data_IF_246151046769
#
_entry.id   IF_246151046769
#
_cell.length_a   1.000
_cell.length_b   1.000
_cell.length_c   1.000
_cell.angle_alpha   90.00
_cell.angle_beta   90.00
_cell.angle_gamma   90.00
#
_symmetry.space_group_name_H-M   'P 1'
#
loop_
_entity.id
_entity.type
_entity.pdbx_description
1 polymer ?
#
# COMPACT_ATOMS: atom_id res chain seq x y z
N UNK A 1 -3.02 23.82 1.02
CA UNK A 1 -4.67 24.41 1.76
C UNK A 1 -5.25 23.41 2.06
N UNK A 2 -5.46 23.39 3.52
CA UNK A 2 -6.00 22.64 4.51
C UNK A 2 -7.81 23.13 4.93
N UNK A 3 -8.59 22.60 4.64
CA UNK A 3 -10.05 23.59 5.04
C UNK A 3 -10.58 22.79 6.27
N UNK A 4 -9.77 23.56 7.39
CA UNK A 4 -11.09 22.59 8.73
C UNK A 4 -12.12 23.77 8.56
N UNK A 5 -13.44 23.16 8.97
CA UNK A 5 -14.38 23.87 8.82
C UNK A 5 -14.56 24.77 8.04
N UNK A 6 -14.51 25.26 7.04
CA UNK A 6 -14.40 26.57 6.13
C UNK A 6 -13.68 27.46 6.25
N UNK A 7 -12.82 26.96 7.61
CA UNK A 7 -11.55 28.35 8.05
C UNK A 7 -10.30 28.06 7.40
N UNK A 8 -9.88 28.88 6.18
CA UNK A 8 -8.82 28.82 5.54
C UNK A 8 -7.59 28.82 6.76
N UNK A 9 -7.10 27.95 6.71
CA UNK A 9 -5.43 28.03 8.20
C UNK A 9 -4.62 28.68 7.03
N UNK A 10 -3.63 29.24 6.94
CA UNK A 10 -2.65 29.97 6.64
C UNK A 10 -1.67 29.14 6.70
N UNK A 11 -1.14 28.42 5.93
CA UNK A 11 0.27 27.59 6.01
C UNK A 11 1.34 28.82 6.90
N UNK A 12 2.25 28.91 7.86
CA UNK A 12 2.97 29.63 8.61
C UNK A 12 4.31 29.20 7.63
N UNK A 13 4.78 30.66 7.55
CA UNK A 13 5.90 30.63 6.57
C UNK A 13 7.07 29.71 6.72
N UNK A 14 7.48 28.87 5.99
CA UNK A 14 8.31 27.78 5.67
C UNK A 14 9.46 28.18 5.55
N UNK A 15 10.69 28.12 6.05
CA UNK A 15 12.11 28.24 5.85
C UNK A 15 12.09 27.77 5.36
N UNK A 16 12.43 25.85 5.30
CA UNK A 16 12.86 25.12 4.74
C UNK A 16 12.18 24.07 4.69
N UNK A 17 12.19 22.97 3.50
CA UNK A 17 11.74 21.64 3.28
C UNK A 17 11.88 20.98 4.63
N UNK A 18 12.69 20.69 5.44
CA UNK A 18 12.65 19.97 7.02
C UNK A 18 11.40 20.39 7.65
N UNK A 19 11.38 21.80 7.51
CA UNK A 19 10.76 22.60 8.38
C UNK A 19 9.26 22.34 8.06
N UNK A 20 8.73 22.64 6.83
CA UNK A 20 7.54 21.94 5.92
C UNK A 20 6.93 20.60 6.86
N UNK A 21 7.94 19.45 6.44
CA UNK A 21 7.73 17.70 6.83
C UNK A 21 7.44 17.92 8.32
N UNK A 22 8.01 18.71 8.79
CA UNK A 22 8.06 18.22 10.26
C UNK A 22 6.57 19.09 10.72
N UNK A 23 6.14 20.05 9.66
CA UNK A 23 4.85 20.64 10.66
C UNK A 23 3.75 20.17 9.72
N UNK A 24 3.96 19.42 8.56
CA UNK A 24 3.11 18.51 7.91
C UNK A 24 2.54 17.19 8.72
N UNK A 25 3.74 16.61 8.84
CA UNK A 25 3.49 15.25 10.07
C UNK A 25 2.96 15.78 11.61
N UNK A 26 3.41 17.10 11.69
CA UNK A 26 2.66 17.16 13.19
C UNK A 26 0.98 17.77 12.95
N UNK A 27 0.43 18.12 11.79
CA UNK A 27 -0.91 18.23 12.02
C UNK A 27 -1.39 16.66 11.32
N UNK A 28 -0.92 16.12 10.38
CA UNK A 28 -1.46 14.68 10.16
C UNK A 28 -1.27 13.95 11.82
N UNK A 29 -0.68 14.16 12.91
CA UNK A 29 -0.30 13.19 14.25
C UNK A 29 -1.70 13.84 14.73
N UNK A 30 -2.00 15.17 15.18
CA UNK A 30 -2.79 15.87 15.64
C UNK A 30 -4.14 15.33 15.31
N UNK A 31 -4.09 15.33 13.80
CA UNK A 31 -5.94 15.34 13.17
C UNK A 31 -6.02 13.58 13.59
N UNK A 32 -5.23 12.87 13.40
CA UNK A 32 -5.06 11.17 14.23
C UNK A 32 -5.51 11.22 15.43
N UNK A 33 -4.84 11.71 16.37
CA UNK A 33 -4.72 11.34 17.53
C UNK A 33 -6.51 12.12 18.12
N UNK A 34 -7.19 13.15 17.37
CA UNK A 34 -8.27 13.20 17.61
C UNK A 34 -9.31 12.36 17.41
N UNK A 35 -8.99 10.74 16.78
CA UNK A 35 -9.59 9.94 16.26
C UNK A 35 -9.28 8.83 17.47
N UNK A 36 -10.20 8.02 17.92
CA UNK A 36 -10.12 7.59 19.20
C UNK A 36 -9.82 5.75 18.43
N UNK A 37 -9.15 5.59 17.50
CA UNK A 37 -8.68 4.47 16.83
C UNK A 37 -7.59 4.86 15.67
N UNK A 38 -6.62 4.25 15.71
CA UNK A 38 -5.69 3.90 14.66
C UNK A 38 -6.45 4.25 13.54
N UNK A 39 -6.08 5.35 12.75
CA UNK A 39 -6.50 5.64 11.08
C UNK A 39 -5.59 4.52 10.27
N UNK A 40 -6.72 4.46 9.39
CA UNK A 40 -6.11 3.69 8.01
C UNK A 40 -4.89 4.41 7.52
N UNK A 41 -4.77 5.46 7.54
CA UNK A 41 -3.94 6.67 7.36
C UNK A 41 -2.53 6.51 8.46
N UNK A 42 -2.64 5.88 9.38
CA UNK A 42 -1.72 5.45 10.84
C UNK A 42 -0.91 4.54 9.91
N UNK A 43 -1.46 3.31 9.68
CA UNK A 43 -1.23 2.03 8.86
C UNK A 43 -0.50 2.02 7.42
N UNK A 44 -1.04 2.86 6.78
CA UNK A 44 0.18 3.51 5.15
C UNK A 44 1.06 3.74 5.91
N UNK A 45 1.39 5.00 6.57
CA UNK A 45 2.71 5.45 7.51
C UNK A 45 3.45 4.36 7.99
N UNK A 46 3.10 3.57 8.96
CA UNK A 46 3.68 2.38 9.50
C UNK A 46 4.42 1.64 8.46
N UNK A 47 3.87 1.13 7.49
CA UNK A 47 3.97 0.22 6.65
C UNK A 47 4.74 1.08 5.52
N UNK A 48 4.91 2.13 5.33
CA UNK A 48 5.99 2.98 4.58
C UNK A 48 7.12 2.70 5.67
N UNK A 49 6.97 3.49 6.68
CA UNK A 49 8.30 3.94 8.00
C UNK A 49 9.10 2.09 7.47
N UNK A 50 8.37 1.13 7.62
CA UNK A 50 9.33 -0.23 8.44
C UNK A 50 9.78 -0.71 6.73
N UNK A 51 8.86 -0.35 5.60
CA UNK A 51 9.29 -0.90 4.42
C UNK A 51 10.37 -0.03 3.93
N UNK A 52 10.39 1.47 4.08
CA UNK A 52 11.01 2.06 3.58
C UNK A 52 12.33 3.20 4.60
N UNK A 53 12.14 3.09 5.38
CA UNK A 53 12.70 3.98 6.19
C UNK A 53 13.84 3.21 7.54
N UNK A 54 13.04 2.24 7.96
CA UNK A 54 13.78 1.32 9.28
C UNK A 54 14.92 0.85 8.79
N UNK A 55 15.50 0.51 10.11
CA UNK A 55 17.00 -0.75 10.35
C UNK A 55 16.44 -1.87 9.41
N UNK A 56 15.33 -2.33 9.24
CA UNK A 56 14.90 -3.70 8.79
C UNK A 56 14.29 -3.35 7.02
N UNK A 57 13.99 -2.18 6.41
CA UNK A 57 13.29 -1.82 5.70
C UNK A 57 14.35 -2.22 4.26
N UNK A 58 15.61 -2.99 4.58
CA UNK A 58 16.09 -3.62 3.11
C UNK A 58 16.24 -5.34 3.49
N UNK A 59 15.29 -5.56 5.22
CA UNK A 59 15.06 -6.96 4.86
C UNK A 59 13.72 -6.93 5.03
N UNK A 60 12.89 -6.03 4.92
CA UNK A 60 11.65 -6.45 3.55
C UNK A 60 11.40 -6.66 2.42
N UNK A 61 10.16 -7.05 1.53
CA UNK A 61 10.65 -7.85 0.36
C UNK A 61 9.65 -6.52 -0.73
N UNK A 62 9.11 -5.80 -0.08
CA UNK A 62 8.10 -4.16 -0.32
C UNK A 62 8.74 -3.16 -0.35
N UNK A 63 9.04 -2.04 -1.45
CA UNK A 63 9.56 -0.68 -1.09
C UNK A 63 7.94 -0.10 -1.65
N UNK A 64 7.33 1.04 -0.65
CA UNK A 64 6.07 1.72 -0.99
C UNK A 64 6.64 3.14 -2.02
N UNK A 65 6.15 2.75 -3.08
CA UNK A 65 5.90 3.64 -4.16
C UNK A 65 5.63 5.07 -3.58
N UNK A 66 3.90 4.68 -3.62
CA UNK A 66 3.20 5.70 -3.46
C UNK A 66 1.57 5.33 -2.30
N UNK A 67 1.21 6.51 -1.61
CA UNK A 67 0.01 6.09 -0.74
C UNK A 67 -0.89 7.10 -1.44
N UNK A 68 -2.26 6.71 -1.31
CA UNK A 68 -3.49 7.38 -1.35
C UNK A 68 -4.08 7.77 -2.86
N UNK A 69 -2.89 6.80 -3.79
CA UNK A 69 -3.15 7.19 -5.24
C UNK A 69 -3.90 7.02 -5.41
N UNK A 70 -4.67 7.64 -6.59
CA UNK A 70 -5.91 8.24 -7.57
C UNK A 70 -5.79 8.35 -8.56
N UNK A 71 -6.42 7.90 -9.90
CA UNK A 71 -6.38 8.41 -11.25
C UNK A 71 -7.91 8.50 -11.58
N UNK A 72 -8.22 9.40 -12.08
CA UNK A 72 -9.62 9.55 -12.54
C UNK A 72 -9.75 9.56 -13.81
N UNK A 73 -9.11 9.26 -14.43
CA UNK A 73 -8.41 10.19 -16.11
C UNK A 73 -8.29 8.74 -16.92
N UNK A 74 -7.28 8.15 -16.52
CA UNK A 74 -6.83 7.17 -17.39
C UNK A 74 -7.12 5.67 -17.15
N UNK A 75 -6.70 5.17 -15.57
CA UNK A 75 -6.76 3.93 -15.43
C UNK A 75 -8.53 4.35 -14.34
N UNK A 76 -8.95 5.39 -13.86
CA UNK A 76 -9.89 5.24 -13.15
C UNK A 76 -10.14 4.43 -11.70
N UNK A 77 -8.98 4.26 -11.64
CA UNK A 77 -8.60 3.65 -10.04
C UNK A 77 -8.32 4.16 -8.70
N UNK A 78 -8.08 3.90 -8.12
CA UNK A 78 -8.05 4.01 -6.66
C UNK A 78 -6.67 2.94 -5.67
N UNK A 79 -5.82 3.27 -5.14
CA UNK A 79 -5.26 2.35 -4.53
C UNK A 79 -4.35 3.29 -3.34
N UNK A 80 -4.50 2.23 -1.98
CA UNK A 80 -4.25 2.65 -0.77
C UNK A 80 -2.85 3.03 -0.76
N UNK A 81 -2.51 1.68 -1.13
CA UNK A 81 -0.39 1.71 -1.06
C UNK A 81 -0.30 0.96 -2.55
N UNK A 82 0.76 1.74 -3.36
CA UNK A 82 1.27 1.29 -4.39
C UNK A 82 2.68 0.66 -3.98
N UNK A 83 3.31 -0.08 -4.15
CA UNK A 83 4.27 -0.90 -4.00
C UNK A 83 5.87 -1.95 -4.81
N UNK A 84 6.67 -1.59 -4.85
CA UNK A 84 7.37 -2.77 -5.77
C UNK A 84 7.69 -3.87 -4.70
N UNK A 85 7.29 -5.41 -5.08
CA UNK A 85 8.02 -6.21 -4.83
C UNK A 85 9.58 -6.47 -5.56
N UNK A 86 10.47 -6.52 -4.39
CA UNK A 86 12.15 -7.23 -4.73
C UNK A 86 12.21 -8.14 -4.33
N UNK A 87 12.76 -9.52 -4.91
CA UNK A 87 13.54 -10.38 -4.21
C UNK A 87 14.90 -10.24 -4.10
N UNK A 88 15.26 -9.74 -2.92
CA UNK A 88 16.50 -9.66 -2.76
C UNK A 88 17.72 -10.46 -2.61
N UNK A 89 17.09 -12.11 -2.14
CA UNK A 89 18.05 -12.95 -2.28
C UNK A 89 17.92 -13.12 -3.78
N UNK A 90 17.37 -13.17 -4.58
CA UNK A 90 17.89 -13.01 -5.74
C UNK A 90 18.47 -11.97 -6.57
N UNK A 91 19.76 -11.33 -5.83
CA UNK A 91 20.40 -10.02 -5.81
C UNK A 91 20.76 -10.26 -7.58
N UNK A 92 21.03 -11.29 -8.11
CA UNK A 92 21.58 -10.93 -9.76
C UNK A 92 20.32 -10.87 -10.37
N UNK A 93 18.93 -10.94 -10.16
CA UNK A 93 17.63 -10.10 -11.10
C UNK A 93 17.40 -9.21 -10.27
N UNK A 94 17.68 -8.00 -11.28
CA UNK A 94 16.60 -6.53 -11.14
C UNK A 94 15.40 -6.67 -11.32
N UNK A 95 14.22 -7.50 -10.67
CA UNK A 95 12.65 -7.77 -11.25
C UNK A 95 12.10 -7.04 -10.35
N UNK A 96 11.75 -6.21 -10.46
CA UNK A 96 10.67 -5.47 -9.92
C UNK A 96 9.13 -5.95 -10.35
N UNK A 97 8.09 -6.21 -9.33
CA UNK A 97 6.75 -6.49 -9.28
C UNK A 97 6.16 -5.48 -9.01
N UNK A 98 4.99 -4.70 -9.68
CA UNK A 98 4.11 -3.74 -9.41
C UNK A 98 3.10 -4.50 -8.12
N UNK A 99 3.09 -4.13 -7.36
CA UNK A 99 1.67 -4.24 -6.36
C UNK A 99 1.08 -2.91 -5.83
N UNK A 100 -0.39 -3.36 -6.09
CA UNK A 100 -1.10 -2.50 -5.33
C UNK A 100 -1.81 -2.83 -4.46
N UNK A 101 -1.71 -2.28 -3.02
CA UNK A 101 -2.26 -3.32 -2.05
C UNK A 101 -3.73 -2.39 -1.78
N UNK A 102 -4.77 -2.42 -1.36
CA UNK A 102 -5.83 -2.33 -0.40
C UNK A 102 -5.78 -2.31 0.99
N UNK A 103 -6.04 -1.38 1.85
CA UNK A 103 -5.76 -1.29 3.26
C UNK A 103 -7.29 -1.73 4.05
N UNK A 104 -7.16 -2.45 5.47
CA UNK A 104 -8.60 -2.59 5.26
C UNK A 104 -8.17 -2.88 6.72
N UNK A 105 -8.81 -2.25 7.77
CA UNK A 105 -8.73 -1.60 9.07
C UNK A 105 -9.95 -1.92 10.04
N UNK A 106 -9.57 -3.22 10.51
CA UNK A 106 -10.40 -3.94 11.57
C UNK A 106 -12.10 -4.52 11.04
N UNK A 107 -12.61 -5.22 11.84
CA UNK A 107 -13.90 -6.12 11.30
C UNK A 107 -15.03 -5.38 10.32
N UNK A 108 -15.20 -3.80 10.90
CA UNK A 108 -16.00 -3.25 10.31
C UNK A 108 -15.74 -2.64 8.26
N UNK A 109 -14.40 -2.64 8.38
CA UNK A 109 -13.92 -2.50 7.10
C UNK A 109 -13.78 -3.03 5.94
N UNK A 110 -13.90 -4.74 6.72
CA UNK A 110 -13.99 -5.75 5.46
C UNK A 110 -15.92 -6.02 4.55
N UNK A 111 -16.45 -5.75 5.31
CA UNK A 111 -17.80 -5.88 5.44
C UNK A 111 -18.46 -5.14 4.22
N UNK A 112 -19.05 -5.92 3.47
CA UNK A 112 -20.10 -5.63 1.88
C UNK A 112 -20.60 -4.63 2.29
N UNK A 113 -20.75 -3.26 2.36
CA UNK A 113 -22.23 -2.81 1.93
C UNK A 113 -22.72 -2.59 0.43
N UNK A 114 -24.11 -2.34 0.29
CA UNK A 114 -24.89 -1.77 -0.61
C UNK A 114 -25.00 -0.33 -0.47
N UNK A 115 -25.54 -0.08 -1.60
CA UNK A 115 -26.14 1.93 -1.70
C UNK A 115 -27.37 1.48 -2.11
N UNK A 116 -28.46 2.64 -1.92
CA UNK A 116 -29.82 2.39 -1.89
C UNK A 116 -30.11 1.55 -3.30
N UNK A 117 -29.38 1.98 -4.57
CA UNK A 117 -29.48 1.71 -5.67
C UNK A 117 -28.94 -0.01 -5.91
N UNK A 118 -28.60 -0.87 -4.78
CA UNK A 118 -28.35 -2.00 -4.60
C UNK A 118 -26.99 -2.59 -5.56
N UNK A 119 -26.09 -1.43 -5.65
CA UNK A 119 -24.61 -1.80 -6.29
C UNK A 119 -23.82 -2.17 -4.83
N UNK A 120 -22.84 -2.41 -5.07
CA UNK A 120 -21.60 -2.83 -3.68
C UNK A 120 -21.27 -1.45 -3.64
N UNK A 121 -21.34 -1.01 -2.35
CA UNK A 121 -20.52 0.59 -2.36
C UNK A 121 -19.06 0.51 -1.64
N UNK A 122 -18.79 -0.50 -0.53
CA UNK A 122 -18.10 -0.51 -0.07
C UNK A 122 -17.35 -2.87 0.47
N UNK A 123 -16.21 -2.62 1.20
CA UNK A 123 -15.56 -3.91 1.40
C UNK A 123 -14.97 -4.58 0.81
N UNK A 124 -14.35 -6.25 1.30
CA UNK A 124 -13.26 -6.49 0.34
C UNK A 124 -14.01 -7.00 -1.19
N UNK A 125 -15.07 -7.21 -1.07
CA UNK A 125 -15.41 -7.67 -2.61
C UNK A 125 -15.78 -6.37 -3.60
N UNK A 126 -15.69 -4.99 -2.83
CA UNK A 126 -15.85 -4.22 -4.08
C UNK A 126 -14.28 -3.37 -4.54
N UNK A 127 -13.30 -3.81 -3.71
CA UNK A 127 -12.21 -3.39 -4.23
C UNK A 127 -11.85 -4.76 -4.99
N UNK A 128 -12.26 -5.91 -4.40
CA UNK A 128 -11.75 -7.26 -5.43
C UNK A 128 -12.24 -6.78 -7.14
N UNK A 129 -13.71 -6.34 -7.07
CA UNK A 129 -13.67 -5.96 -8.47
C UNK A 129 -13.22 -4.55 -9.03
N UNK A 130 -13.18 -3.95 -8.32
CA UNK A 130 -11.82 -2.51 -8.55
C UNK A 130 -10.84 -3.17 -8.96
N UNK A 131 -10.12 -4.01 -8.44
CA UNK A 131 -8.95 -4.34 -9.05
C UNK A 131 -9.06 -5.64 -10.23
N UNK A 132 -10.22 -5.91 -10.34
CA UNK A 132 -10.43 -7.03 -11.65
C UNK A 132 -10.42 -6.27 -12.69
N UNK A 133 -11.01 -4.87 -12.50
CA UNK A 133 -11.15 -4.01 -13.80
C UNK A 133 -9.69 -3.36 -14.47
N UNK A 134 -8.88 -3.16 -13.28
CA UNK A 134 -7.38 -2.33 -13.38
C UNK A 134 -6.63 -3.76 -14.31
N UNK A 135 -6.93 -4.83 -13.27
CA UNK A 135 -5.94 -5.65 -14.30
C UNK A 135 -6.77 -5.82 -15.50
N UNK A 136 -7.48 -5.39 -16.61
CA UNK A 136 -7.80 -5.77 -17.50
C UNK A 136 -7.62 -4.65 -18.48
N UNK A 137 -6.54 -3.71 -17.93
CA UNK A 137 -6.06 -2.51 -18.58
C UNK A 137 -4.45 -2.19 -18.36
N UNK A 138 -3.83 -3.56 -18.91
CA UNK A 138 -2.56 -3.47 -19.12
C UNK A 138 -1.78 -2.48 -19.38
N UNK A 139 -2.28 -1.77 -20.62
CA UNK A 139 -1.02 -0.69 -21.08
C UNK A 139 -1.18 0.41 -20.07
N UNK A 140 -2.38 0.51 -19.34
CA UNK A 140 -2.38 1.71 -18.33
C UNK A 140 -1.88 0.68 -16.82
N UNK A 141 -1.78 -0.36 -16.32
CA UNK A 141 -0.28 -0.74 -15.66
C UNK A 141 0.81 -0.55 -15.73
N UNK A 142 1.00 -0.89 -17.24
CA UNK A 142 2.44 -0.82 -17.62
C UNK A 142 3.07 0.74 -17.29
N UNK A 143 1.85 1.56 -17.57
CA UNK A 143 2.85 2.73 -17.37
C UNK A 143 2.42 3.32 -15.74
N UNK A 144 1.48 2.80 -15.59
CA UNK A 144 1.51 3.04 -13.78
C UNK A 144 2.71 2.70 -13.35
N UNK A 145 3.30 1.26 -13.41
CA UNK A 145 4.52 0.78 -12.62
C UNK A 145 5.70 1.50 -13.51
N UNK A 146 5.82 1.95 -15.21
CA UNK A 146 7.02 2.93 -15.18
C UNK A 146 6.81 3.87 -14.48
N UNK A 147 5.32 5.37 -14.18
CA UNK A 147 6.04 6.35 -13.24
C UNK A 147 6.05 6.04 -12.07
N UNK A 148 5.63 4.87 -11.36
CA UNK A 148 5.99 4.78 -9.71
C UNK A 148 7.29 4.25 -9.72
N UNK A 149 7.85 3.75 -10.90
CA UNK A 149 9.60 3.62 -10.86
C UNK A 149 10.05 5.06 -10.54
N UNK A 150 9.69 6.01 -11.69
CA UNK A 150 10.09 7.00 -11.22
C UNK A 150 10.41 7.73 -9.74
N UNK A 151 8.99 7.56 -9.12
CA UNK A 151 8.97 8.05 -8.11
C UNK A 151 9.75 7.35 -7.27
N UNK A 152 9.84 6.17 -6.84
CA UNK A 152 10.45 5.36 -6.35
C UNK A 152 11.99 5.70 -6.28
N UNK A 153 12.56 5.77 -7.14
CA UNK A 153 13.91 6.02 -7.37
C UNK A 153 14.02 7.57 -7.24
N UNK A 154 13.31 8.56 -6.78
CA UNK A 154 13.18 9.65 -6.44
C UNK A 154 13.10 10.04 -5.15
N UNK A 155 12.38 9.08 -4.67
CA UNK A 155 12.35 8.40 -3.07
C UNK A 155 13.27 8.06 -2.81
N UNK A 156 13.99 7.17 -3.17
CA UNK A 156 15.43 6.97 -3.01
C UNK A 156 16.99 7.46 -3.06
N UNK A 157 16.84 9.04 -4.02
CA UNK A 157 17.70 9.69 -4.33
C UNK A 157 17.34 10.71 -3.07
N UNK A 158 16.38 10.99 -2.24
CA UNK A 158 15.88 12.07 -1.64
C UNK A 158 16.35 11.48 -0.01
N UNK A 159 16.30 9.88 -0.09
CA UNK A 159 16.97 9.22 1.30
C UNK A 159 15.98 8.55 1.93
N UNK A 160 14.44 8.97 1.31
CA UNK A 160 13.17 8.36 1.82
C UNK A 160 12.83 6.85 1.92
N UNK A 161 13.48 6.06 0.79
CA UNK A 161 13.64 4.96 0.64
C UNK A 161 15.82 4.17 0.95
N UNK A 162 15.53 3.36 1.34
CA UNK A 162 16.50 2.24 1.69
C UNK A 162 17.03 1.05 1.59
N UNK A 163 18.15 0.95 1.20
CA UNK A 163 18.63 -0.61 0.64
C UNK A 163 18.02 -0.48 -1.40
N UNK A 164 17.94 -0.02 -1.80
CA UNK A 164 17.15 -0.12 -3.27
C UNK A 164 18.48 0.53 -4.51
N UNK A 165 19.68 0.99 -3.69
CA UNK A 165 20.75 1.65 -4.44
C UNK A 165 21.45 0.05 -5.09
N UNK A 166 21.34 -1.17 -4.59
CA UNK A 166 21.90 -2.40 -5.48
C UNK A 166 21.01 -2.77 -6.85
N UNK A 167 19.61 -1.95 -6.73
CA UNK A 167 18.71 -1.81 -8.05
C UNK A 167 18.71 -1.61 -8.92
N UNK A 168 19.73 -0.39 -8.64
CA UNK A 168 19.75 0.88 -9.81
C UNK A 168 21.33 1.21 -10.39
N UNK A 169 22.32 0.82 -9.67
CA UNK A 169 23.58 0.38 -9.52
C UNK A 169 23.96 -0.94 -9.82
N UNK A 170 25.55 -1.05 -10.54
CA UNK A 170 25.90 -2.36 -10.35
C UNK A 170 26.95 -2.20 -9.02
N UNK A 171 27.87 -3.70 -9.27
CA UNK A 171 29.22 -3.01 -8.49
C UNK A 171 30.20 -2.39 -8.77
N UNK A 172 29.79 -2.15 -9.47
CA UNK A 172 31.00 -1.08 -10.27
C UNK A 172 30.44 0.13 -10.55
N UNK A 173 29.08 0.66 -9.99
CA UNK A 173 28.79 2.31 -10.09
C UNK A 173 28.04 2.52 -10.73
N UNK A 174 28.01 1.94 -12.10
CA UNK A 174 27.44 2.09 -13.85
C UNK A 174 25.79 1.83 -13.33
N UNK A 175 25.06 2.91 -13.65
CA UNK A 175 23.55 3.38 -13.37
C UNK A 175 22.83 1.59 -14.16
N UNK A 176 21.82 1.19 -13.49
CA UNK A 176 21.04 0.29 -14.37
C UNK A 176 19.65 0.28 -14.03
N UNK A 177 18.79 0.33 -15.00
CA UNK A 177 17.59 0.35 -15.01
C UNK A 177 16.67 -0.96 -14.57
N UNK A 178 16.09 -1.29 -13.42
CA UNK A 178 15.21 -2.30 -12.92
C UNK A 178 14.37 -2.53 -14.59
N UNK A 179 14.44 -4.34 -14.34
CA UNK A 179 13.33 -4.61 -15.34
C UNK A 179 11.78 -5.23 -14.53
N UNK A 180 10.51 -4.70 -15.25
CA UNK A 180 9.18 -4.35 -14.06
C UNK A 180 8.71 -5.63 -15.30
N UNK A 181 8.02 -6.38 -13.98
CA UNK A 181 7.16 -7.33 -14.73
C UNK A 181 6.15 -7.13 -14.81
N UNK A 182 5.35 -7.64 -15.98
CA UNK A 182 4.01 -7.32 -16.96
C UNK A 182 3.13 -7.80 -15.55
N UNK A 183 3.05 -8.83 -15.08
CA UNK A 183 2.16 -9.13 -14.01
C UNK A 183 1.88 -8.27 -12.76
N UNK A 184 0.98 -7.82 -12.31
CA UNK A 184 0.84 -6.81 -11.29
C UNK A 184 0.33 -7.59 -10.04
N UNK A 185 0.61 -7.88 -8.67
CA UNK A 185 -0.34 -8.08 -7.91
C UNK A 185 -1.22 -7.28 -7.28
N UNK A 186 -2.12 -7.91 -6.81
CA UNK A 186 -3.14 -7.30 -6.05
C UNK A 186 -3.04 -7.94 -4.54
N UNK A 187 -3.21 -7.28 -3.28
CA UNK A 187 -2.82 -7.69 -2.16
C UNK A 187 -3.88 -6.88 -1.22
N UNK A 188 -4.65 -7.68 -0.16
CA UNK A 188 -5.82 -7.21 0.78
C UNK A 188 -4.26 -7.26 2.23
N UNK A 189 -3.97 -6.26 2.58
CA UNK A 189 -3.68 -6.05 3.87
C UNK A 189 -4.44 -5.67 4.90
N UNK A 190 -5.14 -6.51 5.84
CA UNK A 190 -5.79 -6.55 6.78
C UNK A 190 -4.78 -6.39 8.37
N UNK A 191 -5.18 -5.25 8.57
CA UNK A 191 -4.80 -4.84 10.04
C UNK A 191 -6.13 -4.50 11.53
N UNK A 192 -5.33 -5.11 12.43
CA UNK A 192 -6.23 -5.01 13.94
C UNK A 192 -7.77 -5.61 13.85
N UNK A 193 -7.53 -6.62 12.78
CA UNK A 193 -8.93 -7.47 12.75
C UNK A 193 -8.87 -8.82 13.39
N UNK A 194 -9.50 -9.31 13.59
CA UNK A 194 -9.72 -10.85 14.29
C UNK A 194 -10.29 -12.00 14.06
N UNK A 195 -8.79 -12.72 13.80
CA UNK A 195 -9.39 -13.94 13.01
C UNK A 195 -10.38 -15.08 12.99
N UNK A 196 -10.75 -14.71 14.01
CA UNK A 196 -12.32 -15.83 14.58
C UNK A 196 -13.45 -14.80 13.94
N UNK A 197 -13.29 -13.51 13.77
CA UNK A 197 -14.64 -12.65 13.32
C UNK A 197 -15.04 -13.50 12.10
N UNK A 198 -16.50 -13.43 12.53
CA UNK A 198 -17.84 -14.21 11.67
C UNK A 198 -17.85 -12.94 10.06
N UNK A 199 -17.44 -11.72 10.38
CA UNK A 199 -17.61 -10.70 9.30
C UNK A 199 -16.89 -11.30 8.55
N UNK A 200 -15.17 -11.19 8.79
CA UNK A 200 -14.27 -11.76 8.21
C UNK A 200 -14.52 -13.43 7.15
N UNK A 201 -14.92 -13.83 7.97
CA UNK A 201 -15.65 -15.54 7.25
C UNK A 201 -15.85 -15.34 6.28
N UNK A 202 -17.30 -14.38 6.18
CA UNK A 202 -18.38 -14.23 5.69
C UNK A 202 -17.99 -13.79 4.30
N UNK A 203 -17.13 -12.53 4.65
CA UNK A 203 -16.67 -11.68 2.99
C UNK A 203 -15.80 -12.25 2.58
N UNK A 204 -14.52 -13.22 3.22
CA UNK A 204 -13.76 -13.94 2.28
C UNK A 204 -14.59 -15.27 1.38
N UNK A 205 -15.65 -16.10 2.12
CA UNK A 205 -16.56 -16.68 1.16
C UNK A 205 -16.94 -16.03 -0.12
N UNK A 206 -17.04 -14.91 -0.25
CA UNK A 206 -17.54 -14.35 -1.11
C UNK A 206 -16.94 -14.31 -2.19
N UNK A 207 -14.78 -14.18 -1.76
CA UNK A 207 -13.98 -13.55 -2.72
C UNK A 207 -13.65 -15.37 -3.50
N UNK A 208 -13.03 -14.23 -4.72
CA UNK A 208 -12.33 -16.17 -5.14
C UNK A 208 -11.24 -16.72 -4.40
N UNK A 209 -10.72 -17.66 -4.57
CA UNK A 209 -10.27 -18.57 -4.38
C UNK A 209 -8.58 -18.50 -4.25
N UNK A 210 -7.88 -17.12 -5.18
CA UNK A 210 -6.85 -17.02 -5.53
C UNK A 210 -6.68 -15.38 -4.58
N UNK A 211 -7.68 -14.87 -4.27
CA UNK A 211 -7.42 -13.43 -3.54
C UNK A 211 -6.37 -13.84 -2.79
N UNK A 212 -5.65 -12.78 -2.70
CA UNK A 212 -4.31 -12.78 -1.86
C UNK A 212 -4.28 -11.61 -0.80
N UNK A 213 -3.98 -11.89 0.45
CA UNK A 213 -3.80 -11.73 1.84
C UNK A 213 -2.61 -11.53 2.53
N UNK A 214 -2.45 -9.73 3.29
CA UNK A 214 -1.23 -10.11 4.21
C UNK A 214 -1.78 -9.06 5.12
N UNK A 215 -1.48 -9.57 6.83
CA UNK A 215 -1.34 -9.17 8.04
C UNK A 215 -0.33 -8.18 8.23
N UNK A 216 -1.08 -7.13 9.12
CA UNK A 216 -0.28 -6.37 10.01
C UNK A 216 -0.88 -6.08 11.01
N UNK A 217 -0.01 -5.51 12.18
CA UNK A 217 -0.43 -5.51 13.42
C UNK A 217 0.35 -4.38 14.50
N UNK A 218 0.55 -4.05 15.54
CA UNK A 218 1.49 -3.43 16.45
C UNK A 218 2.36 -4.79 16.55
N UNK A 219 2.37 -5.73 15.76
CA UNK A 219 4.28 -6.65 16.29
C UNK A 219 4.78 -6.67 14.99
N UNK A 220 4.26 -5.82 13.78
CA UNK A 220 5.05 -5.48 13.09
C UNK A 220 4.29 -4.99 11.51
N UNK A 221 4.67 -4.13 10.79
CA UNK A 221 4.60 -3.83 9.87
C UNK A 221 4.99 -3.63 8.36
N UNK A 222 6.20 -4.03 8.29
CA UNK A 222 6.80 -5.20 7.11
C UNK A 222 6.23 -5.95 6.34
N UNK A 223 6.32 -5.96 5.14
CA UNK A 223 5.60 -6.62 4.27
C UNK A 223 6.41 -7.47 3.44
N UNK A 224 6.64 -8.95 3.77
CA UNK A 224 7.14 -9.76 3.55
C UNK A 224 6.34 -11.17 2.60
N UNK A 225 6.96 -11.32 1.48
CA UNK A 225 6.10 -12.39 0.45
C UNK A 225 5.76 -13.79 1.08
N UNK A 226 6.68 -14.39 2.00
CA UNK A 226 5.73 -15.25 2.50
C UNK A 226 5.12 -15.78 3.87
N UNK A 227 5.09 -14.53 3.87
CA UNK A 227 3.22 -13.62 4.85
C UNK A 227 2.17 -13.82 3.73
N UNK A 228 2.33 -13.72 2.64
CA UNK A 228 0.92 -13.66 1.89
C UNK A 228 0.22 -14.75 1.91
N UNK A 229 -1.22 -14.87 1.79
CA UNK A 229 -1.99 -16.01 2.01
C UNK A 229 -3.06 -15.95 1.09
N UNK A 230 -3.10 -16.82 0.09
CA UNK A 230 -4.48 -16.98 -0.34
C UNK A 230 -5.35 -17.75 0.61
N UNK A 231 -6.39 -17.13 0.06
CA UNK A 231 -8.12 -17.14 0.49
C UNK A 231 -8.08 -18.87 1.17
N UNK A 232 -7.72 -19.78 0.86
CA UNK A 232 -7.32 -20.95 0.74
C UNK A 232 -6.46 -21.47 1.71
N UNK A 233 -5.31 -20.62 2.11
CA UNK A 233 -4.37 -20.80 3.07
C UNK A 233 -5.01 -19.78 4.63
N UNK A 234 -6.10 -19.49 4.01
CA UNK A 234 -6.43 -18.44 5.40
C UNK A 234 -7.26 -19.34 6.31
N UNK A 235 -7.32 -20.88 5.76
CA UNK A 235 -8.07 -21.57 6.70
C UNK A 235 -8.67 -21.27 7.74
N UNK A 236 -9.91 -20.62 7.33
CA UNK A 236 -10.43 -20.64 8.84
C UNK A 236 -11.09 -21.27 9.32
N UNK A 237 -10.68 -22.79 9.66
CA UNK A 237 -11.44 -24.05 10.06
C UNK A 237 -12.26 -23.96 11.44
N UNK A 238 -13.49 -23.75 10.61
CA UNK A 238 -14.46 -24.53 11.83
C UNK A 238 -13.36 -25.42 12.75
N UNK A 239 -13.47 -24.96 14.01
CA UNK A 239 -12.88 -25.42 15.48
C UNK A 239 -14.31 -26.41 16.03
#
# INVERSE_FOLDING_TARGET
YYKDGGTKLLVPQIDTIEDYFAKAMHIIDMHEFTKSRLGEKEIQQRVIYENNLSVNACKTDYFVADIEWADNDTLGGRADIIAFRWNHMEHKKRLLQLTIIEVKQGEGAVVTSVDNKGNISAGLLKHYDDFEKLRQDKDGLKTLAEDMLIVLKQKMDLGLVKGLEKLFEDSRGNKKTPEILPEVDFLFLLSNYHHYSDNLKNELEKLPDDSRFISSSFMGYGLYKDFIRSKKDLNLTKS
#
